data_IF_048081892904
#
_entry.id   IF_048081892904
#
_cell.length_a   1.000
_cell.length_b   1.000
_cell.length_c   1.000
_cell.angle_alpha   90.00
_cell.angle_beta   90.00
_cell.angle_gamma   90.00
#
_symmetry.space_group_name_H-M   'P 1'
#
loop_
_entity.id
_entity.type
_entity.pdbx_description
1 polymer ?
#
# COMPACT_ATOMS: atom_id res chain seq x y z
N UNK A 1 -22.32 -25.34 11.44
CA UNK A 1 -21.92 -24.70 10.31
C UNK A 1 -20.34 -24.40 10.54
N UNK A 2 -19.90 -24.90 8.71
CA UNK A 2 -18.64 -24.47 8.72
C UNK A 2 -18.38 -23.08 8.49
N UNK A 3 -18.09 -22.10 9.19
CA UNK A 3 -17.54 -20.87 9.07
C UNK A 3 -15.96 -21.05 8.02
N UNK A 4 -16.27 -21.01 6.85
CA UNK A 4 -15.20 -20.88 5.82
C UNK A 4 -14.96 -19.55 6.12
N UNK A 5 -13.61 -19.82 6.55
CA UNK A 5 -12.68 -18.74 7.24
C UNK A 5 -12.61 -17.75 6.40
N UNK A 6 -13.23 -16.21 6.13
CA UNK A 6 -13.22 -15.46 5.26
C UNK A 6 -11.86 -15.13 4.48
N UNK A 7 -11.99 -15.75 3.15
CA UNK A 7 -11.14 -15.55 2.44
C UNK A 7 -10.31 -14.08 1.80
N UNK A 8 -9.26 -14.05 3.01
CA UNK A 8 -8.81 -12.52 2.63
C UNK A 8 -8.55 -12.22 1.65
N UNK A 9 -8.89 -11.04 1.05
CA UNK A 9 -8.85 -11.23 -0.58
C UNK A 9 -8.21 -9.53 -0.95
N UNK A 10 -7.93 -9.27 0.06
CA UNK A 10 -6.83 -7.95 -0.20
C UNK A 10 -6.64 -7.15 1.23
N UNK A 11 -5.84 -6.09 0.98
CA UNK A 11 -5.33 -5.20 2.07
C UNK A 11 -6.07 -3.92 1.89
N UNK A 12 -6.49 -3.40 3.15
CA UNK A 12 -6.52 -1.50 3.22
C UNK A 12 -5.23 -0.81 4.00
N UNK A 13 -4.84 -0.11 2.99
CA UNK A 13 -3.84 0.46 3.42
C UNK A 13 -4.38 2.20 3.97
N UNK A 14 -4.16 2.38 5.27
CA UNK A 14 -3.95 3.70 5.54
C UNK A 14 -2.71 4.62 6.06
N UNK A 15 -2.79 5.29 4.90
CA UNK A 15 -1.63 6.13 5.11
C UNK A 15 -1.43 7.47 6.42
N UNK A 16 -1.37 6.67 7.51
CA UNK A 16 -1.22 8.36 8.37
C UNK A 16 -0.19 9.09 8.13
N UNK A 17 1.33 8.55 7.71
CA UNK A 17 1.81 9.70 7.34
C UNK A 17 2.48 8.91 6.17
N UNK A 18 2.71 9.81 4.91
CA UNK A 18 3.99 9.26 3.92
C UNK A 18 4.46 10.61 3.08
N UNK A 19 5.66 11.10 3.29
CA UNK A 19 6.46 11.70 2.51
C UNK A 19 7.49 11.53 2.41
N UNK A 20 7.90 10.87 0.87
CA UNK A 20 9.14 10.17 0.37
C UNK A 20 9.71 11.05 -1.04
N UNK A 21 11.31 11.32 -0.85
CA UNK A 21 11.76 12.08 -2.22
C UNK A 21 11.01 11.58 -3.73
N UNK A 22 10.75 12.11 -4.40
CA UNK A 22 9.72 12.58 -5.87
C UNK A 22 11.46 13.08 -6.34
N UNK A 23 11.34 11.88 -7.87
CA UNK A 23 12.44 12.01 -8.37
C UNK A 23 11.13 11.86 -10.00
N UNK A 24 11.74 12.30 -11.46
CA UNK A 24 11.16 12.10 -12.56
C UNK A 24 10.72 10.31 -11.98
N UNK A 25 9.42 10.15 -12.45
CA UNK A 25 8.95 8.64 -12.58
C UNK A 25 8.97 7.84 -11.01
N UNK A 26 9.01 8.65 -10.17
CA UNK A 26 9.62 7.91 -8.73
C UNK A 26 10.97 7.18 -8.86
N UNK A 27 11.79 7.63 -9.57
CA UNK A 27 13.11 7.20 -9.65
C UNK A 27 14.24 7.36 -7.94
N UNK A 28 14.22 8.23 -7.61
CA UNK A 28 15.02 8.74 -6.50
C UNK A 28 14.51 7.38 -5.60
N UNK A 29 13.33 7.85 -4.49
CA UNK A 29 12.94 7.19 -2.90
C UNK A 29 11.38 7.04 -3.63
N UNK A 30 11.14 5.32 -3.37
CA UNK A 30 9.86 5.25 -3.12
C UNK A 30 9.52 3.85 -2.64
N UNK A 31 8.38 3.46 -2.16
CA UNK A 31 7.56 2.46 -1.99
C UNK A 31 6.79 1.59 -2.89
N UNK A 32 7.37 0.92 -3.50
CA UNK A 32 6.19 -0.63 -4.13
C UNK A 32 5.57 -1.46 -3.42
N UNK A 33 4.65 -0.98 -3.51
CA UNK A 33 3.88 -1.80 -3.01
C UNK A 33 2.51 -2.45 -4.00
N UNK A 34 3.26 -4.00 -4.06
CA UNK A 34 2.81 -4.85 -5.29
C UNK A 34 3.07 -4.49 -6.45
N UNK A 35 4.34 -3.98 -7.48
CA UNK A 35 4.31 -3.87 -8.22
C UNK A 35 3.87 -2.33 -8.56
N UNK A 36 3.50 -1.90 -7.88
CA UNK A 36 3.30 0.13 -8.02
C UNK A 36 3.76 0.31 -7.44
N UNK A 37 4.41 1.71 -7.55
CA UNK A 37 5.57 2.52 -6.79
C UNK A 37 4.98 3.84 -6.66
N UNK A 38 4.84 4.11 -5.27
CA UNK A 38 4.67 5.36 -4.77
C UNK A 38 5.95 6.58 -4.32
N UNK A 39 5.43 7.59 -4.63
CA UNK A 39 6.92 8.36 -3.96
C UNK A 39 6.08 9.76 -3.91
N UNK A 40 6.64 10.79 -3.13
CA UNK A 40 6.29 12.32 -2.76
C UNK A 40 5.23 12.15 -1.65
N UNK A 41 4.31 13.49 -1.54
CA UNK A 41 3.45 13.50 -0.38
C UNK A 41 2.24 12.83 -0.23
N UNK A 42 1.31 12.48 0.38
CA UNK A 42 0.29 11.88 0.45
C UNK A 42 -0.47 12.63 1.75
N UNK A 43 -1.95 12.80 1.49
CA UNK A 43 -2.69 13.11 2.31
C UNK A 43 -2.53 12.15 3.27
N UNK A 44 -2.41 13.30 4.98
CA UNK A 44 -2.81 12.23 6.28
C UNK A 44 -4.23 11.33 6.19
N UNK A 45 -4.13 10.25 6.54
CA UNK A 45 -5.30 9.78 6.59
C UNK A 45 -5.80 8.99 5.32
N UNK A 46 -4.70 9.49 4.14
CA UNK A 46 -5.08 8.57 2.50
C UNK A 46 -5.83 7.13 3.04
N UNK A 47 -6.70 6.66 2.34
CA UNK A 47 -6.34 5.03 2.62
C UNK A 47 -6.92 4.37 1.02
N UNK A 48 -6.69 2.91 0.65
CA UNK A 48 -5.90 2.21 -0.89
C UNK A 48 -6.74 1.02 -0.37
N UNK A 49 -7.51 0.59 -0.85
CA UNK A 49 -8.10 -0.95 -0.94
C UNK A 49 -7.22 -1.61 -1.87
N UNK A 50 -6.23 -2.99 -2.50
CA UNK A 50 -5.40 -3.31 -2.49
C UNK A 50 -5.76 -4.90 -2.55
N UNK A 51 -6.17 -5.21 -4.10
CA UNK A 51 -6.74 -7.01 -3.78
C UNK A 51 -5.46 -7.70 -4.23
N UNK A 52 -5.46 -9.09 -3.33
CA UNK A 52 -4.30 -9.88 -3.55
C UNK A 52 -4.78 -10.39 -5.16
N UNK A 53 -3.64 -10.35 -5.75
CA UNK A 53 -3.70 -11.09 -7.12
C UNK A 53 -2.44 -12.18 -6.69
N UNK A 54 -1.88 -12.43 -5.70
CA UNK A 54 -0.99 -13.36 -5.02
C UNK A 54 -1.16 -14.16 -3.92
N UNK A 55 -0.92 -14.85 -3.32
CA UNK A 55 -1.02 -14.98 -1.65
C UNK A 55 -0.11 -14.61 -0.44
N UNK A 56 0.84 -13.22 -1.59
CA UNK A 56 1.59 -12.56 -0.59
C UNK A 56 1.41 -11.38 -1.19
N UNK A 57 1.58 -9.87 -0.32
CA UNK A 57 2.17 -9.13 -1.21
C UNK A 57 3.57 -8.48 -0.51
N UNK A 58 4.05 -8.10 -1.21
CA UNK A 58 5.62 -7.52 -0.70
C UNK A 58 5.63 -5.83 -0.83
N UNK A 59 5.82 -5.16 0.50
CA UNK A 59 6.08 -4.08 0.27
C UNK A 59 7.53 -3.62 -0.08
N UNK A 60 8.04 -3.13 -0.62
CA UNK A 60 9.85 -2.92 -0.70
C UNK A 60 10.18 -1.28 -0.67
N UNK A 61 10.82 -0.89 -0.08
CA UNK A 61 11.53 0.53 0.36
C UNK A 61 12.59 0.73 -0.19
N UNK A 62 12.74 1.73 -1.13
CA UNK A 62 13.78 1.93 -2.12
C UNK A 62 14.69 3.71 -1.87
N UNK A 63 15.98 3.84 -2.03
CA UNK A 63 16.47 5.35 -1.33
C UNK A 63 17.59 5.21 -2.06
N UNK A 64 17.94 5.96 -2.49
CA UNK A 64 18.97 6.56 -3.30
C UNK A 64 19.88 7.50 -2.08
N UNK A 65 20.87 8.47 -2.23
CA UNK A 65 22.14 9.12 -1.71
C UNK A 65 21.93 10.26 -1.19
N UNK A 66 20.69 11.02 -2.03
CA UNK A 66 20.04 12.44 -2.10
C UNK A 66 19.52 12.49 -1.03
N UNK A 67 17.91 13.26 -1.17
CA UNK A 67 17.77 14.00 0.06
C UNK A 67 16.86 13.18 0.60
N UNK A 68 16.83 12.76 2.21
CA UNK A 68 16.19 11.83 2.72
C UNK A 68 14.31 12.29 3.21
N UNK A 69 13.77 12.38 3.42
CA UNK A 69 12.37 12.85 3.50
C UNK A 69 11.92 11.79 5.29
N UNK A 70 11.01 12.66 5.78
CA UNK A 70 10.23 11.81 6.58
C UNK A 70 9.77 10.84 6.86
N UNK A 71 9.64 10.04 5.39
CA UNK A 71 9.17 8.48 5.64
C UNK A 71 8.00 8.43 5.66
N UNK A 72 7.25 7.20 5.78
CA UNK A 72 6.02 6.58 6.49
C UNK A 72 5.93 5.88 7.53
N UNK A 73 4.45 6.18 7.34
CA UNK A 73 3.86 5.41 8.37
C UNK A 73 2.35 4.64 7.96
N UNK A 74 2.07 3.14 8.05
CA UNK A 74 0.92 2.62 7.13
C UNK A 74 0.87 1.67 8.27
N UNK A 75 -0.78 2.30 8.15
CA UNK A 75 -1.83 1.31 9.23
C UNK A 75 -2.41 0.02 8.07
N UNK A 76 -2.13 -1.51 8.44
CA UNK A 76 -2.39 -2.21 7.55
C UNK A 76 -3.64 -3.34 8.06
N UNK A 77 -4.41 -3.72 7.11
CA UNK A 77 -5.76 -4.24 7.89
C UNK A 77 -6.23 -5.34 6.49
N UNK A 78 -6.23 -6.71 6.73
CA UNK A 78 -6.33 -7.36 5.61
C UNK A 78 -8.26 -7.29 5.60
N UNK A 79 -8.21 -7.63 4.83
CA UNK A 79 -10.00 -7.53 3.77
C UNK A 79 -10.67 -8.64 3.66
N UNK A 80 -11.51 -8.95 3.95
CA UNK A 80 -12.38 -10.11 3.55
C UNK A 80 -13.34 -9.93 3.24
N UNK A 81 -14.40 -8.80 2.78
CA UNK A 81 -15.50 -8.35 2.27
C UNK A 81 -15.32 -8.22 0.94
N UNK A 82 -14.71 -8.67 0.19
CA UNK A 82 -13.72 -7.62 -1.57
C UNK A 82 -15.57 -8.34 -1.98
N UNK A 83 -16.08 -9.25 -2.07
CA UNK A 83 -17.09 -9.52 -2.54
C UNK A 83 -18.59 -9.37 -2.69
N UNK A 84 -18.28 -8.67 -1.25
CA UNK A 84 -20.14 -7.83 -0.87
C UNK A 84 -19.95 -5.86 -1.31
N UNK A 85 -18.76 -5.49 -1.89
CA UNK A 85 -18.54 -4.06 -1.75
C UNK A 85 -18.02 -3.71 -2.94
N UNK A 86 -18.02 -4.38 -4.46
CA UNK A 86 -17.82 -3.69 -5.83
C UNK A 86 -17.98 -4.87 -6.65
N UNK A 87 -19.00 -4.55 -7.46
CA UNK A 87 -19.57 -5.16 -9.08
C UNK A 87 -18.76 -3.94 -9.76
N UNK A 88 -18.18 -4.51 -11.14
CA UNK A 88 -17.12 -3.52 -12.16
C UNK A 88 -18.68 -2.51 -12.23
#
# INVERSE_FOLDING_TARGET
MVKTVEAVCGLELKFAHFDVEKGPDCGYDYLDIGHKTICGQLPSGFTRVIPFEAPEMKFTFHSDKGTSKSGFAIKVRQRSDCGTTWKP
#
